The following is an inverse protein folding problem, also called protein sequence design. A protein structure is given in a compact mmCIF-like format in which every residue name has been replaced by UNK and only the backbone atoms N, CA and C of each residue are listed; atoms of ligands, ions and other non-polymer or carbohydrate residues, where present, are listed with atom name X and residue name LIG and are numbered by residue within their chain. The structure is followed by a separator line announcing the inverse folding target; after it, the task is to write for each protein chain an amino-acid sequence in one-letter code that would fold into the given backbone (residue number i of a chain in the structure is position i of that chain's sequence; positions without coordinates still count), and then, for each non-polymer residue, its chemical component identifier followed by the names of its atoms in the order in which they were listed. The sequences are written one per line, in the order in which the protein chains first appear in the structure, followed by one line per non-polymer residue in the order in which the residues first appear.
data_IF_175438428364
#
_entry.id   IF_175438428364
#
_cell.length_a   1.000
_cell.length_b   1.000
_cell.length_c   1.000
_cell.angle_alpha   90.00
_cell.angle_beta   90.00
_cell.angle_gamma   90.00
#
_symmetry.space_group_name_H-M   'P 1'
#
loop_
_entity.id
_entity.type
_entity.pdbx_description
1 polymer ?
#
# COMPACT_ATOMS: atom_id res chain seq x y z
N UNK A 1 -80.23 -54.53 4.80
CA UNK A 1 -80.45 -53.27 4.34
C UNK A 1 -79.61 -52.17 5.19
N UNK A 2 -78.40 -51.78 4.33
CA UNK A 2 -77.61 -51.15 4.52
C UNK A 2 -77.05 -49.92 5.57
N UNK A 3 -75.80 -50.23 6.20
CA UNK A 3 -74.90 -49.58 6.55
C UNK A 3 -74.53 -48.19 6.01
N UNK A 4 -75.37 -46.76 6.17
CA UNK A 4 -74.90 -45.79 5.85
C UNK A 4 -73.59 -45.54 6.48
N UNK A 5 -72.02 -45.34 5.67
CA UNK A 5 -70.87 -44.72 5.99
C UNK A 5 -70.75 -43.33 5.92
N UNK A 6 -71.26 -42.25 6.66
CA UNK A 6 -70.67 -40.63 7.21
C UNK A 6 -69.24 -40.73 6.98
N UNK A 7 -68.70 -40.64 5.75
CA UNK A 7 -67.19 -40.24 5.45
C UNK A 7 -66.93 -38.97 5.93
N UNK A 8 -66.16 -38.81 7.35
CA UNK A 8 -65.81 -37.43 7.29
C UNK A 8 -63.95 -37.01 6.76
N UNK A 9 -64.42 -36.02 6.03
CA UNK A 9 -63.55 -35.20 5.03
C UNK A 9 -62.22 -34.38 5.71
N UNK A 10 -61.46 -35.27 6.83
CA UNK A 10 -60.61 -34.22 7.77
C UNK A 10 -59.26 -33.72 6.38
N UNK A 11 -59.80 -32.65 6.69
CA UNK A 11 -58.47 -31.73 5.57
C UNK A 11 -57.17 -31.82 6.37
N UNK A 12 -56.83 -32.70 5.20
CA UNK A 12 -54.85 -32.43 5.69
C UNK A 12 -54.03 -31.31 5.73
N UNK A 13 -53.80 -30.80 7.25
CA UNK A 13 -53.13 -29.30 7.62
C UNK A 13 -51.83 -30.44 7.35
N UNK A 14 -51.24 -30.20 6.05
CA UNK A 14 -49.62 -30.25 5.69
C UNK A 14 -49.12 -29.27 6.62
N UNK A 15 -48.23 -30.02 7.65
CA UNK A 15 -47.45 -29.43 8.23
C UNK A 15 -46.15 -28.87 7.40
N UNK A 16 -45.93 -27.88 6.85
CA UNK A 16 -44.60 -27.24 6.48
C UNK A 16 -43.42 -27.11 7.47
N UNK A 17 -42.48 -28.34 6.91
CA UNK A 17 -41.51 -28.06 7.66
C UNK A 17 -40.81 -27.04 8.19
N UNK A 18 -40.13 -26.56 9.17
CA UNK A 18 -39.29 -25.81 9.33
C UNK A 18 -38.29 -25.38 8.58
N UNK A 19 -38.13 -26.00 7.50
CA UNK A 19 -37.02 -26.13 6.68
C UNK A 19 -37.64 -25.17 5.47
N UNK A 20 -38.63 -25.68 5.20
CA UNK A 20 -39.63 -24.53 3.86
C UNK A 20 -40.11 -23.45 4.26
N UNK A 21 -39.43 -22.66 5.88
CA UNK A 21 -40.32 -21.39 5.94
C UNK A 21 -38.67 -21.05 5.92
N UNK A 22 -37.70 -21.53 5.97
CA UNK A 22 -36.30 -20.48 5.82
C UNK A 22 -36.18 -20.21 4.10
N UNK A 23 -36.04 -21.08 3.58
CA UNK A 23 -36.06 -21.16 2.14
C UNK A 23 -37.11 -19.98 1.57
N UNK A 24 -38.53 -20.22 2.26
CA UNK A 24 -39.56 -19.77 1.43
C UNK A 24 -39.21 -18.00 1.80
N UNK A 25 -38.93 -17.84 2.85
CA UNK A 25 -38.77 -16.94 4.20
C UNK A 25 -37.00 -16.22 2.97
N UNK A 26 -36.39 -16.42 2.13
CA UNK A 26 -35.32 -16.15 1.79
C UNK A 26 -35.84 -15.82 0.23
N UNK A 27 -36.38 -16.90 -0.33
CA UNK A 27 -37.42 -15.90 -1.59
C UNK A 27 -38.04 -15.24 -1.61
N UNK A 28 -38.82 -14.65 -0.73
CA UNK A 28 -39.71 -13.69 -0.18
C UNK A 28 -38.62 -12.68 0.07
N UNK A 29 -38.05 -12.21 0.46
CA UNK A 29 -37.08 -11.46 0.63
C UNK A 29 -36.21 -11.13 -0.54
N UNK A 30 -35.60 -12.39 -1.21
CA UNK A 30 -35.09 -12.01 -2.99
C UNK A 30 -36.52 -11.48 -3.70
N UNK A 31 -37.55 -11.68 -3.80
CA UNK A 31 -38.36 -11.31 -4.96
C UNK A 31 -38.74 -9.57 -4.24
N UNK A 32 -39.09 -9.46 -2.98
CA UNK A 32 -38.91 -8.28 -2.59
C UNK A 32 -38.25 -7.14 -3.18
N UNK A 33 -36.72 -7.66 -2.75
CA UNK A 33 -35.40 -6.72 -3.25
C UNK A 33 -35.95 -6.12 -4.87
N UNK A 34 -36.17 -7.36 -5.95
CA UNK A 34 -35.99 -7.35 -6.91
C UNK A 34 -36.92 -6.18 -7.27
N UNK A 35 -38.19 -6.28 -6.84
CA UNK A 35 -39.51 -5.95 -7.12
C UNK A 35 -39.41 -4.23 -6.57
N UNK A 36 -38.94 -3.59 -5.52
CA UNK A 36 -38.39 -2.51 -5.26
C UNK A 36 -37.36 -1.86 -5.78
N UNK A 37 -36.26 -2.96 -6.77
CA UNK A 37 -35.34 -2.59 -7.59
C UNK A 37 -36.09 -2.36 -8.66
N UNK A 38 -36.96 -3.17 -9.15
CA UNK A 38 -37.84 -2.90 -10.19
C UNK A 38 -38.70 -1.30 -10.66
N UNK A 39 -39.40 -1.15 -9.49
CA UNK A 39 -40.13 0.43 -9.14
C UNK A 39 -38.96 1.61 -8.92
N UNK A 40 -37.74 1.20 -9.04
CA UNK A 40 -36.70 2.43 -8.59
C UNK A 40 -36.41 2.43 -9.72
N UNK A 41 -35.90 1.55 -10.76
CA UNK A 41 -35.62 1.61 -11.90
C UNK A 41 -36.85 2.06 -12.95
N UNK A 42 -38.16 1.70 -12.63
CA UNK A 42 -39.43 2.72 -13.58
C UNK A 42 -39.12 4.52 -13.17
N UNK A 43 -39.08 4.08 -11.67
CA UNK A 43 -38.78 6.15 -11.88
C UNK A 43 -37.12 6.65 -12.23
N UNK A 44 -36.51 5.96 -13.09
CA UNK A 44 -35.74 6.57 -13.76
C UNK A 44 -35.80 6.90 -15.24
N UNK A 45 -35.25 8.09 -15.47
CA UNK A 45 -34.97 7.90 -17.15
C UNK A 45 -34.69 6.99 -17.79
N UNK A 46 -35.70 6.45 -19.22
CA UNK A 46 -35.54 5.47 -20.30
C UNK A 46 -33.79 5.62 -20.82
N UNK A 47 -33.34 7.33 -21.35
CA UNK A 47 -31.99 7.30 -21.89
C UNK A 47 -30.95 6.91 -21.14
N UNK A 48 -29.84 6.15 -21.61
CA UNK A 48 -28.97 5.91 -20.75
C UNK A 48 -28.17 7.04 -20.08
N UNK A 49 -27.88 8.03 -20.94
CA UNK A 49 -27.06 9.10 -20.28
C UNK A 49 -27.70 9.81 -19.23
N UNK A 50 -29.21 10.15 -19.14
CA UNK A 50 -30.30 11.32 -18.90
C UNK A 50 -29.82 9.89 -17.30
N UNK A 51 -29.93 8.67 -17.03
CA UNK A 51 -30.09 7.58 -15.84
C UNK A 51 -28.46 7.91 -15.65
N UNK A 52 -27.48 7.73 -16.31
CA UNK A 52 -26.24 8.39 -15.88
C UNK A 52 -26.13 9.65 -14.93
N UNK A 53 -26.17 10.48 -15.61
CA UNK A 53 -26.55 11.71 -14.54
C UNK A 53 -27.08 12.30 -13.82
N UNK A 54 -28.26 10.96 -13.77
CA UNK A 54 -29.31 11.11 -12.67
C UNK A 54 -29.04 10.50 -11.52
N UNK A 55 -28.16 9.59 -12.06
CA UNK A 55 -27.22 8.75 -10.78
C UNK A 55 -25.86 9.53 -10.09
N UNK A 56 -25.41 10.62 -10.98
CA UNK A 56 -24.08 11.32 -10.92
C UNK A 56 -24.48 12.22 -9.85
N UNK A 57 -25.75 12.84 -9.81
CA UNK A 57 -26.52 13.65 -8.61
C UNK A 57 -26.05 13.94 -7.38
N UNK A 58 -24.98 15.29 -7.10
CA UNK A 58 -24.06 14.99 -5.67
C UNK A 58 -25.12 14.09 -4.51
N UNK A 59 -25.91 14.76 -4.10
CA UNK A 59 -26.98 14.13 -2.88
C UNK A 59 -26.99 13.05 -2.56
N UNK A 60 -27.14 12.18 -4.08
CA UNK A 60 -27.83 11.14 -4.28
C UNK A 60 -26.24 9.59 -4.30
N UNK A 61 -25.41 10.51 -4.73
CA UNK A 61 -24.04 9.91 -4.57
C UNK A 61 -23.24 9.60 -3.27
N UNK A 62 -23.70 10.83 -2.47
CA UNK A 62 -23.01 10.81 -0.70
C UNK A 62 -24.37 10.05 -0.54
N UNK A 63 -25.34 9.96 -0.26
CA UNK A 63 -26.57 8.82 -0.09
C UNK A 63 -26.44 7.48 -0.02
N UNK A 64 -25.73 7.40 -1.00
CA UNK A 64 -25.57 6.27 -1.92
C UNK A 64 -23.86 5.64 -0.77
N UNK A 65 -22.66 6.10 -1.01
CA UNK A 65 -21.59 5.99 -0.75
C UNK A 65 -21.47 6.12 1.51
N UNK A 66 -22.19 6.79 1.51
CA UNK A 66 -22.25 6.72 2.92
C UNK A 66 -23.78 5.56 3.82
N UNK A 67 -24.53 5.06 2.70
CA UNK A 67 -25.46 3.94 2.53
C UNK A 67 -24.87 2.41 3.12
N UNK A 68 -25.05 0.99 3.94
CA UNK A 68 -24.95 -0.29 3.99
C UNK A 68 -24.07 -0.52 3.14
N UNK A 69 -25.20 -0.54 1.39
CA UNK A 69 -24.68 -0.91 0.27
C UNK A 69 -23.56 0.24 -0.25
N UNK A 70 -23.38 1.23 0.08
CA UNK A 70 -22.07 2.02 -0.55
C UNK A 70 -21.29 1.39 0.15
N UNK A 71 -21.22 1.11 1.39
CA UNK A 71 -19.75 0.73 2.55
C UNK A 71 -19.36 -0.34 1.72
N UNK A 72 -19.86 -0.98 1.16
CA UNK A 72 -19.65 -2.57 1.04
C UNK A 72 -19.08 -2.69 -0.42
N UNK A 73 -19.86 -1.92 -1.64
CA UNK A 73 -18.81 -1.49 -2.85
C UNK A 73 -17.79 -0.81 -2.70
N UNK A 74 -17.48 -0.05 -1.49
CA UNK A 74 -16.31 0.53 -1.26
C UNK A 74 -15.24 -0.06 -0.74
N UNK A 75 -15.11 -1.06 -0.19
CA UNK A 75 -14.66 -2.03 0.57
C UNK A 75 -14.47 -2.85 -0.73
N UNK A 76 -15.02 -3.36 -2.01
CA UNK A 76 -14.70 -4.34 -2.69
C UNK A 76 -14.08 -3.55 -4.12
N UNK A 77 -14.62 -2.47 -3.87
CA UNK A 77 -13.39 -1.58 -5.10
C UNK A 77 -11.92 -1.29 -4.32
N UNK A 78 -11.80 -1.72 -2.70
CA UNK A 78 -10.31 -1.16 -1.92
C UNK A 78 -9.93 -2.50 -1.91
N UNK A 79 -10.51 -3.69 -2.28
CA UNK A 79 -10.36 -4.74 -2.51
C UNK A 79 -9.23 -5.23 -3.51
N UNK A 80 -9.89 -4.63 -4.16
CA UNK A 80 -9.82 -5.14 -5.87
C UNK A 80 -8.01 -3.69 -6.84
N UNK A 81 -8.73 -2.90 -6.02
CA UNK A 81 -6.97 -2.07 -5.82
C UNK A 81 -6.51 -2.45 -5.21
N UNK A 82 -6.11 -3.20 -4.11
CA UNK A 82 -5.04 -3.42 -3.24
C UNK A 82 -4.44 -4.56 -4.33
N UNK A 83 -5.71 -5.55 -4.60
CA UNK A 83 -4.93 -7.07 -5.38
C UNK A 83 -4.40 -5.98 -6.79
N UNK A 84 -4.64 -5.03 -7.92
CA UNK A 84 -4.41 -4.42 -8.56
C UNK A 84 -2.94 -3.70 -7.79
N UNK A 85 -2.37 -3.20 -7.31
CA UNK A 85 -1.16 -2.12 -6.48
C UNK A 85 -0.51 -3.58 -6.21
N UNK A 86 -0.77 -5.13 -5.92
CA UNK A 86 0.21 -6.13 -5.61
C UNK A 86 0.70 -6.57 -7.13
N UNK A 87 0.10 -6.84 -8.20
CA UNK A 87 0.48 -6.95 -9.20
C UNK A 87 0.84 -6.22 -9.59
N UNK A 88 0.94 -4.92 -9.71
CA UNK A 88 1.76 -3.38 -9.98
C UNK A 88 3.10 -3.97 -9.39
N UNK A 89 3.36 -4.05 -8.30
CA UNK A 89 4.03 -3.88 -7.54
C UNK A 89 5.33 -5.58 -7.79
N UNK A 90 4.20 -6.24 -8.05
CA UNK A 90 4.81 -7.77 -8.61
C UNK A 90 5.54 -7.61 -9.84
N UNK A 91 5.33 -7.34 -11.03
CA UNK A 91 5.16 -7.08 -12.21
C UNK A 91 7.00 -6.02 -12.33
N UNK A 92 6.52 -5.37 -11.57
CA UNK A 92 7.92 -3.61 -11.79
C UNK A 92 8.88 -4.49 -10.82
N UNK A 93 8.79 -5.10 -9.72
CA UNK A 93 9.94 -6.05 -8.83
C UNK A 93 10.63 -6.78 -10.11
N UNK A 94 9.62 -7.51 -10.54
CA UNK A 94 10.13 -8.41 -11.34
C UNK A 94 10.93 -7.89 -12.49
N UNK A 95 10.30 -6.77 -13.38
CA UNK A 95 11.14 -6.24 -14.52
C UNK A 95 12.40 -5.54 -14.00
N UNK A 96 12.41 -5.06 -12.93
CA UNK A 96 13.46 -4.08 -12.22
C UNK A 96 14.96 -5.58 -11.21
N UNK A 97 14.23 -6.67 -11.16
CA UNK A 97 15.05 -7.29 -10.56
C UNK A 97 15.87 -7.95 -11.15
N UNK A 98 15.76 -8.04 -12.72
CA UNK A 98 16.92 -8.28 -13.57
C UNK A 98 17.72 -7.66 -13.76
N UNK A 99 17.76 -6.05 -14.00
CA UNK A 99 18.69 -5.34 -13.86
C UNK A 99 19.77 -5.23 -12.77
N UNK A 100 19.15 -5.65 -11.26
CA UNK A 100 19.57 -5.12 -10.51
C UNK A 100 20.48 -6.31 -9.43
N UNK A 101 20.20 -7.81 -10.57
CA UNK A 101 20.29 -9.29 -10.30
C UNK A 101 22.28 -8.85 -10.49
N UNK A 102 22.53 -7.74 -11.37
CA UNK A 102 24.13 -6.94 -11.51
C UNK A 102 25.26 -6.78 -10.40
N UNK A 103 23.80 -6.14 -9.79
CA UNK A 103 24.51 -5.24 -8.39
C UNK A 103 24.44 -6.40 -6.77
N UNK A 104 25.75 -6.76 -6.60
CA UNK A 104 26.50 -7.81 -5.92
C UNK A 104 26.38 -7.39 -4.08
N UNK A 105 25.85 -7.89 -3.77
CA UNK A 105 26.34 -7.16 -1.81
C UNK A 105 28.09 -6.95 -1.01
N UNK A 106 28.86 -7.98 -2.02
CA UNK A 106 29.88 -7.51 -2.46
C UNK A 106 30.63 -6.15 -2.90
N UNK A 107 30.00 -5.42 -3.86
CA UNK A 107 30.01 -4.49 -4.16
C UNK A 107 30.46 -2.89 -3.59
N UNK A 108 29.44 -3.35 -2.54
CA UNK A 108 28.78 -1.89 -1.50
C UNK A 108 30.59 -1.99 -0.52
N UNK A 109 31.13 -2.93 -0.53
CA UNK A 109 32.19 -2.86 0.45
C UNK A 109 33.30 -2.26 -0.73
N UNK A 110 33.05 -1.86 -1.91
CA UNK A 110 34.23 -1.37 -2.42
C UNK A 110 33.38 0.03 -2.89
N UNK A 111 32.53 0.20 -2.72
CA UNK A 111 32.05 1.67 -3.56
C UNK A 111 32.03 2.57 -1.64
N UNK A 112 32.25 1.82 -0.94
CA UNK A 112 31.89 2.33 0.93
C UNK A 112 33.11 2.21 1.09
N UNK A 113 34.11 2.74 0.69
CA UNK A 113 35.81 3.39 0.90
C UNK A 113 36.34 4.37 1.41
N UNK A 114 37.34 4.48 2.46
CA UNK A 114 37.72 5.64 3.02
C UNK A 114 38.59 6.71 1.91
N UNK A 115 38.21 7.79 1.60
CA UNK A 115 39.16 8.54 0.44
C UNK A 115 40.56 9.06 0.89
N UNK A 116 40.64 9.35 1.98
CA UNK A 116 41.52 10.06 3.09
C UNK A 116 42.64 9.33 3.05
N UNK A 117 43.91 9.66 2.52
CA UNK A 117 45.17 9.31 2.77
C UNK A 117 45.67 9.76 4.65
N UNK A 118 46.07 9.26 5.13
CA UNK A 118 46.46 9.56 6.65
C UNK A 118 48.08 9.14 6.54
N UNK A 119 48.96 10.08 7.15
CA UNK A 119 50.42 10.81 7.22
C UNK A 119 50.56 10.06 8.92
N UNK A 120 50.99 9.46 9.07
CA UNK A 120 51.98 8.85 10.60
C UNK A 120 53.08 9.23 11.12
N UNK A 121 53.76 8.98 12.07
CA UNK A 121 55.09 9.15 12.89
C UNK A 121 55.17 7.91 12.85
N UNK A 122 56.92 7.73 12.58
CA UNK A 122 57.03 6.19 13.36
C UNK A 122 56.12 5.74 14.67
N UNK A 123 55.88 6.87 15.35
CA UNK A 123 55.08 6.23 16.71
C UNK A 123 53.72 6.42 16.67
N UNK A 124 53.24 6.00 15.33
CA UNK A 124 51.82 5.90 15.08
C UNK A 124 50.96 7.33 15.31
N UNK A 125 51.53 8.57 15.58
CA UNK A 125 51.28 9.94 15.56
C UNK A 125 50.48 10.18 14.35
N UNK A 126 49.41 10.76 14.26
CA UNK A 126 48.85 11.15 13.33
C UNK A 126 49.32 12.85 12.76
N UNK A 127 50.08 13.08 11.36
CA UNK A 127 51.08 13.89 11.16
C UNK A 127 49.63 15.01 10.12
N UNK A 128 49.44 14.03 9.33
CA UNK A 128 48.27 14.85 8.13
C UNK A 128 47.35 14.35 7.41
N UNK A 129 46.02 14.59 7.52
CA UNK A 129 45.19 13.96 6.46
C UNK A 129 44.89 14.65 5.40
N UNK A 130 45.49 14.07 3.89
CA UNK A 130 44.85 14.35 2.93
C UNK A 130 43.45 13.85 2.18
N UNK A 131 43.07 14.89 2.10
CA UNK A 131 41.62 14.56 1.73
C UNK A 131 41.48 14.77 0.09
N UNK A 132 42.54 15.28 -0.60
CA UNK A 132 42.26 15.35 -2.17
C UNK A 132 41.36 16.80 -2.35
N UNK A 133 40.92 17.31 -3.85
CA UNK A 133 40.68 18.14 -3.89
C UNK A 133 38.97 18.07 -3.79
N UNK A 134 38.62 17.65 -3.45
CA UNK A 134 37.04 16.81 -3.83
C UNK A 134 36.12 16.31 -2.53
N UNK A 135 34.69 15.97 -2.69
CA UNK A 135 34.43 15.47 -1.79
C UNK A 135 35.19 14.38 -0.84
N UNK A 136 35.30 13.92 -0.30
CA UNK A 136 35.72 12.98 0.89
C UNK A 136 35.02 11.98 1.45
N UNK A 137 35.02 11.08 1.66
CA UNK A 137 34.37 9.96 2.68
C UNK A 137 35.77 9.27 3.99
N UNK A 138 35.32 9.74 5.06
CA UNK A 138 35.82 8.77 6.10
C UNK A 138 35.11 7.76 6.63
N UNK A 139 35.08 6.23 6.31
CA UNK A 139 34.20 5.07 6.71
C UNK A 139 34.97 4.77 8.41
N UNK A 140 34.17 5.29 9.05
CA UNK A 140 34.73 4.49 10.58
C UNK A 140 33.55 3.60 11.10
N UNK A 141 34.34 3.31 12.39
CA UNK A 141 33.78 1.65 12.80
C UNK A 141 32.48 2.11 13.46
N UNK A 142 31.07 1.67 13.83
CA UNK A 142 29.92 1.98 14.52
C UNK A 142 30.41 2.56 16.03
N UNK A 143 31.40 1.33 16.01
CA UNK A 143 31.51 1.99 17.96
C UNK A 143 32.23 3.19 18.32
N UNK A 144 33.10 4.01 16.94
CA UNK A 144 33.29 5.04 16.95
C UNK A 144 32.46 6.13 16.82
N UNK A 145 31.09 6.47 16.89
CA UNK A 145 30.10 6.55 16.55
C UNK A 145 29.58 6.94 17.87
N UNK A 146 29.21 8.32 18.59
CA UNK A 146 28.61 8.40 19.47
C UNK A 146 27.48 7.87 19.55
N UNK A 147 27.27 7.14 21.08
CA UNK A 147 25.67 6.34 21.16
C UNK A 147 25.12 7.62 20.71
N UNK A 148 24.54 8.75 20.95
CA UNK A 148 23.12 10.11 21.11
C UNK A 148 23.59 10.93 19.70
N UNK A 149 24.61 10.06 18.82
CA UNK A 149 24.46 10.52 17.29
C UNK A 149 23.85 9.85 16.38
N UNK A 150 23.80 8.07 16.56
CA UNK A 150 23.13 7.45 16.02
C UNK A 150 21.93 7.69 16.47
N UNK A 151 21.76 8.05 17.90
CA UNK A 151 19.77 7.85 18.09
C UNK A 151 19.33 9.20 17.60
N UNK A 152 19.98 10.35 17.40
CA UNK A 152 19.13 11.22 16.91
C UNK A 152 19.37 11.36 15.04
N UNK A 153 20.23 10.80 14.63
CA UNK A 153 19.95 10.25 13.31
C UNK A 153 18.82 9.10 13.15
N UNK A 154 18.68 8.07 13.84
CA UNK A 154 17.73 7.74 13.71
C UNK A 154 15.80 8.10 13.79
N UNK A 155 16.32 8.84 14.90
CA UNK A 155 15.27 9.35 15.39
C UNK A 155 14.48 10.55 14.20
N UNK A 156 15.85 11.69 13.75
CA UNK A 156 15.01 12.40 12.35
C UNK A 156 15.08 11.54 11.53
N UNK A 157 15.73 11.02 10.58
CA UNK A 157 15.47 10.14 9.64
C UNK A 157 14.88 9.12 9.29
N UNK A 158 14.58 8.26 10.23
CA UNK A 158 14.23 6.91 9.98
C UNK A 158 13.96 6.45 11.49
N UNK A 159 13.13 7.07 12.44
CA UNK A 159 12.40 6.72 13.79
C UNK A 159 12.10 4.81 14.16
N UNK A 160 11.75 4.45 12.85
CA UNK A 160 11.49 2.36 12.92
C UNK A 160 12.34 2.01 12.39
N UNK A 161 13.64 2.38 12.28
CA UNK A 161 14.72 1.42 11.30
C UNK A 161 15.30 0.40 11.13
N UNK A 162 14.99 0.17 13.10
CA UNK A 162 15.27 -1.49 13.40
C UNK A 162 14.45 -2.23 12.95
N UNK A 163 12.74 -1.66 13.01
CA UNK A 163 11.95 -2.41 13.03
C UNK A 163 11.14 -2.94 11.77
N UNK A 164 12.06 -2.43 10.57
CA UNK A 164 11.14 -2.49 8.99
C UNK A 164 12.72 -3.31 8.46
N UNK A 165 12.26 -4.50 7.71
CA UNK A 165 13.62 -4.57 6.44
C UNK A 165 13.82 -3.74 5.43
N UNK A 166 13.86 -2.44 6.20
CA UNK A 166 14.43 -1.82 5.14
C UNK A 166 13.71 -0.88 4.31
N UNK A 167 12.52 -1.22 4.10
CA UNK A 167 11.32 0.26 3.45
C UNK A 167 10.32 0.11 4.32
N UNK A 168 9.62 1.64 5.27
CA UNK A 168 9.26 1.76 5.97
C UNK A 168 7.75 2.03 5.43
N UNK A 169 6.53 1.08 5.47
CA UNK A 169 5.35 1.22 5.25
C UNK A 169 4.76 2.39 6.27
N UNK A 170 4.96 2.76 7.21
CA UNK A 170 4.36 3.63 8.24
C UNK A 170 5.21 5.15 8.08
N UNK A 171 6.44 5.31 7.49
CA UNK A 171 7.00 6.22 6.79
C UNK A 171 6.30 6.64 5.73
N UNK A 172 6.46 5.91 4.36
CA UNK A 172 5.23 6.47 3.20
C UNK A 172 4.25 6.83 4.04
N UNK A 173 3.31 6.07 4.45
CA UNK A 173 1.70 6.73 4.95
C UNK A 173 2.17 7.72 5.71
N UNK A 174 2.55 8.24 6.15
CA UNK A 174 3.21 9.79 7.14
C UNK A 174 3.03 10.89 6.05
N UNK A 175 4.26 9.98 4.91
CA UNK A 175 4.46 11.32 4.41
C UNK A 175 3.55 11.50 3.65
N UNK A 176 3.08 10.82 3.03
CA UNK A 176 1.58 11.01 2.12
C UNK A 176 0.73 11.92 2.60
N UNK A 177 0.16 11.39 3.69
CA UNK A 177 -0.97 12.11 5.09
C UNK A 177 -0.26 13.60 5.10
N UNK A 178 1.22 13.69 5.18
CA UNK A 178 1.53 15.07 5.47
C UNK A 178 1.29 16.14 4.59
N UNK A 179 2.05 15.51 3.54
CA UNK A 179 1.76 16.05 2.06
C UNK A 179 0.86 16.98 1.13
N UNK A 180 -0.23 15.68 1.16
CA UNK A 180 -1.52 15.84 0.58
C UNK A 180 -2.68 17.13 2.00
N UNK A 181 -2.40 17.08 3.24
CA UNK A 181 -2.61 17.88 4.47
C UNK A 181 -2.29 19.51 4.42
N UNK A 182 -1.41 19.71 3.69
CA UNK A 182 -0.99 20.70 3.48
C UNK A 182 0.22 20.65 4.27
N UNK A 183 0.89 19.96 5.42
CA UNK A 183 1.94 20.32 5.72
C UNK A 183 3.45 20.45 5.05
N UNK A 184 4.68 20.81 5.66
CA UNK A 184 5.49 20.90 5.44
C UNK A 184 5.89 19.50 4.50
N UNK A 185 7.12 19.62 3.97
CA UNK A 185 6.79 18.58 2.36
C UNK A 185 7.96 17.45 3.49
N UNK A 186 7.27 16.39 4.18
CA UNK A 186 8.36 15.02 4.70
C UNK A 186 8.86 13.93 3.93
N UNK A 187 10.21 13.64 4.09
CA UNK A 187 10.51 12.64 3.35
C UNK A 187 9.86 11.29 4.04
N UNK A 188 9.54 10.01 2.85
CA UNK A 188 9.14 8.70 3.82
C UNK A 188 10.22 7.74 3.31
N UNK A 189 11.63 7.98 3.36
CA UNK A 189 12.25 7.08 2.55
C UNK A 189 13.11 6.46 3.99
N UNK A 190 13.59 5.58 3.91
CA UNK A 190 14.80 4.86 4.84
C UNK A 190 15.89 5.08 4.83
N UNK A 191 16.67 5.10 6.01
CA UNK A 191 17.98 5.28 6.07
C UNK A 191 18.72 4.08 5.00
N UNK A 192 17.83 3.06 4.65
CA UNK A 192 18.57 1.47 4.03
C UNK A 192 18.37 2.45 2.54
N UNK A 193 17.34 3.03 2.45
CA UNK A 193 17.06 3.80 0.73
C UNK A 193 17.68 4.60 0.33
N UNK A 194 18.31 5.42 1.61
CA UNK A 194 19.20 6.39 1.35
C UNK A 194 20.36 6.09 0.83
N UNK A 195 21.30 5.17 1.68
CA UNK A 195 22.49 4.21 1.55
C UNK A 195 22.57 3.47 0.08
N UNK A 196 21.33 3.42 -0.37
CA UNK A 196 21.28 2.63 -1.62
C UNK A 196 21.83 3.87 -2.47
N UNK A 197 20.80 4.72 -2.70
CA UNK A 197 20.53 6.06 -3.58
C UNK A 197 21.85 6.16 -3.72
N UNK A 198 22.82 6.49 -2.71
CA UNK A 198 24.10 7.45 -2.66
C UNK A 198 24.91 6.60 -3.48
N UNK A 199 25.05 4.73 -3.26
CA UNK A 199 25.96 4.22 -3.23
C UNK A 199 25.54 3.53 -4.90
N UNK A 200 24.55 3.48 -5.45
CA UNK A 200 24.33 2.76 -6.45
C UNK A 200 23.45 3.93 -7.36
N UNK A 201 23.18 4.86 -6.75
CA UNK A 201 22.38 5.66 -8.11
C UNK A 201 22.16 7.64 -7.61
N UNK A 202 24.02 7.46 -7.59
CA UNK A 202 24.31 8.65 -7.27
C UNK A 202 23.86 10.02 -8.29
N UNK A 203 24.52 9.40 -9.67
CA UNK A 203 24.54 10.39 -10.95
C UNK A 203 22.51 10.11 -11.25
N UNK A 204 21.58 9.47 -10.89
CA UNK A 204 20.30 9.64 -11.29
C UNK A 204 19.77 10.69 -9.96
N UNK A 205 20.20 10.59 -8.76
CA UNK A 205 19.43 11.46 -7.74
C UNK A 205 18.89 12.87 -8.27
N UNK A 206 19.52 13.64 -8.66
CA UNK A 206 19.10 15.04 -9.24
C UNK A 206 17.70 14.66 -10.05
N UNK A 207 17.35 13.38 -10.36
CA UNK A 207 16.24 13.26 -11.10
C UNK A 207 14.80 13.45 -9.94
N UNK A 208 14.15 14.64 -10.11
CA UNK A 208 12.86 14.63 -9.60
C UNK A 208 11.25 14.23 -10.36
N UNK A 209 10.83 14.57 -9.24
CA UNK A 209 9.48 13.99 -9.96
C UNK A 209 9.07 12.97 -10.70
N UNK A 210 8.35 12.93 -11.92
CA UNK A 210 8.16 11.79 -12.28
C UNK A 210 9.25 10.62 -13.13
N UNK A 211 10.53 11.17 -13.56
CA UNK A 211 11.35 10.97 -14.11
C UNK A 211 12.32 10.11 -13.09
N UNK A 212 11.90 10.33 -11.30
CA UNK A 212 12.75 9.75 -10.68
C UNK A 212 12.46 8.61 -9.63
N UNK A 213 11.06 7.94 -10.74
CA UNK A 213 10.08 7.18 -9.93
C UNK A 213 10.71 5.75 -10.20
N UNK A 214 11.35 5.27 -11.27
CA UNK A 214 12.00 4.05 -11.93
C UNK A 214 13.00 4.18 -11.06
N UNK A 215 14.11 4.99 -10.27
CA UNK A 215 15.33 4.91 -8.97
C UNK A 215 14.79 4.79 -7.57
N UNK A 216 13.59 5.07 -7.52
CA UNK A 216 12.83 4.82 -6.21
C UNK A 216 12.21 3.42 -6.29
N UNK A 217 11.73 2.93 -7.32
CA UNK A 217 11.46 1.43 -7.10
C UNK A 217 12.66 0.65 -6.77
N UNK A 218 14.13 1.47 -7.91
CA UNK A 218 15.47 0.05 -7.89
C UNK A 218 15.78 0.57 -6.25
N UNK A 219 15.53 1.49 -5.73
CA UNK A 219 15.79 1.90 -4.29
C UNK A 219 15.22 0.93 -3.28
N UNK A 220 13.92 0.79 -3.57
CA UNK A 220 13.36 -0.28 -2.40
C UNK A 220 13.56 -1.56 -2.88
N UNK A 221 13.73 -2.01 -4.26
CA UNK A 221 14.05 -3.52 -4.00
C UNK A 221 15.33 -3.91 -3.44
N UNK A 222 16.64 -3.18 -3.67
CA UNK A 222 17.68 -3.02 -3.25
C UNK A 222 17.43 -2.66 -1.63
N UNK A 223 16.44 -2.32 -0.71
CA UNK A 223 16.82 -1.97 0.68
C UNK A 223 16.23 -3.05 1.10
N UNK A 224 15.24 -3.84 0.63
CA UNK A 224 14.98 -5.00 1.41
C UNK A 224 15.56 -6.35 0.81
#
# INVERSE_FOLDING_TARGET
MIKKRRSSRKGARRSLGVYSNLTSRRRAKKDMRTRRKAEYLATLPKHPVKRALHRMHPRRFFAYWFSREGGIMALKIGGVAILFMVLVFGALFAYFRRELDAIRPGELSKRVQTTVTRYYDRNDVLLWEDKGDGNYKLVVKENEIAEPMKQATIAIEDKDFYKHGGVSFTGITRAFVNNFGGGGTQGGSTLTQQLVKQVFFADEAGQRGLGGVPRKIKEAILAV
#
